data_IF_805540494221
#
_entry.id   IF_805540494221
#
_cell.length_a   1.000
_cell.length_b   1.000
_cell.length_c   1.000
_cell.angle_alpha   90.00
_cell.angle_beta   90.00
_cell.angle_gamma   90.00
#
_symmetry.space_group_name_H-M   'P 1'
#
loop_
_entity.id
_entity.type
_entity.pdbx_description
1 polymer ?
#
# COMPACT_ATOMS: atom_id res chain seq x y z
N UNK A 1 -5.56 14.54 22.20
CA UNK A 1 -4.31 14.73 22.16
C UNK A 1 -3.64 15.74 21.31
N UNK A 2 -2.91 16.70 21.39
CA UNK A 2 -2.77 17.92 20.78
C UNK A 2 -1.74 17.42 20.00
N UNK A 3 -0.95 16.19 19.77
CA UNK A 3 0.55 15.61 18.91
C UNK A 3 -0.58 14.86 17.93
N UNK A 4 -1.79 14.03 17.93
CA UNK A 4 -2.56 13.17 16.95
C UNK A 4 -2.59 14.80 15.90
N UNK A 5 -3.43 15.90 16.46
CA UNK A 5 -3.68 17.09 15.01
C UNK A 5 -2.20 17.55 14.70
N UNK A 6 -1.32 17.75 15.27
CA UNK A 6 -0.18 18.50 14.53
C UNK A 6 0.51 17.39 13.60
N UNK A 7 0.28 16.04 14.06
CA UNK A 7 0.95 14.88 12.60
C UNK A 7 -0.01 15.22 12.08
N UNK A 8 -1.16 15.07 11.92
CA UNK A 8 -1.76 15.24 10.87
C UNK A 8 -1.88 16.23 10.12
N UNK A 9 -1.71 17.59 10.83
CA UNK A 9 -1.55 18.65 9.72
C UNK A 9 -0.26 19.01 8.89
N UNK A 10 0.89 18.35 9.81
CA UNK A 10 2.23 18.34 9.07
C UNK A 10 2.68 17.04 8.19
N UNK A 11 1.64 15.80 8.37
CA UNK A 11 1.38 15.16 7.07
C UNK A 11 0.54 15.39 6.25
N UNK A 12 -0.37 16.27 6.23
CA UNK A 12 -1.07 17.02 5.20
C UNK A 12 -0.32 17.86 4.41
N UNK A 13 0.57 18.93 5.11
CA UNK A 13 1.01 19.55 4.16
C UNK A 13 2.14 19.19 3.36
N UNK A 14 3.34 17.84 3.69
CA UNK A 14 4.13 16.95 3.22
C UNK A 14 3.49 16.73 2.14
N UNK A 15 2.09 15.87 1.88
CA UNK A 15 1.90 15.07 0.92
C UNK A 15 1.62 16.57 -0.25
N UNK A 16 0.89 17.58 0.01
CA UNK A 16 0.64 18.50 -0.75
C UNK A 16 2.21 19.19 -1.25
N UNK A 17 2.57 19.21 -0.61
CA UNK A 17 4.23 19.59 -1.41
C UNK A 17 5.19 18.60 -2.26
N UNK A 18 4.31 16.67 -1.73
CA UNK A 18 5.15 16.07 -2.85
C UNK A 18 3.93 15.97 -3.51
N UNK A 19 2.93 16.71 -4.13
CA UNK A 19 1.93 16.64 -5.22
C UNK A 19 1.26 15.27 -5.14
N UNK A 20 1.10 14.56 -3.75
CA UNK A 20 -0.08 13.41 -3.52
C UNK A 20 -1.35 14.09 -2.97
N UNK A 21 -2.35 13.19 -2.92
CA UNK A 21 -4.22 13.48 -2.59
C UNK A 21 -4.34 11.94 -2.77
N UNK A 22 -4.61 12.17 -1.16
CA UNK A 22 -5.07 10.81 -0.92
C UNK A 22 -6.61 10.88 -0.30
N UNK A 23 -7.11 9.50 -0.80
CA UNK A 23 -6.50 8.35 -1.06
C UNK A 23 -5.51 8.09 -2.36
N UNK A 24 -5.04 7.69 -2.35
CA UNK A 24 -4.08 7.41 -3.62
C UNK A 24 -4.80 6.14 -4.15
N UNK A 25 -5.05 5.96 -5.09
CA UNK A 25 -5.07 4.70 -6.02
C UNK A 25 -4.07 4.06 -6.88
N UNK A 26 -3.84 2.92 -7.16
CA UNK A 26 -2.59 2.39 -8.23
C UNK A 26 -2.35 1.24 -8.26
N UNK A 27 -2.56 0.83 -9.33
CA UNK A 27 -2.36 -0.72 -9.11
C UNK A 27 -1.46 -1.53 -8.35
N UNK A 28 -1.13 -2.85 -8.50
CA UNK A 28 0.13 -3.77 -7.92
C UNK A 28 1.26 -4.42 -8.97
N UNK A 29 1.89 -3.42 -8.61
CA UNK A 29 3.23 -3.40 -9.90
C UNK A 29 3.86 -4.80 -9.59
N UNK A 30 3.91 -5.51 -8.62
CA UNK A 30 4.39 -6.96 -8.44
C UNK A 30 3.27 -7.96 -7.71
N UNK A 31 3.10 -8.98 -8.74
CA UNK A 31 1.27 -9.51 -8.12
C UNK A 31 1.45 -10.81 -8.88
N UNK A 32 2.70 -11.53 -10.02
CA UNK A 32 2.68 -12.49 -10.86
C UNK A 32 2.94 -13.92 -10.18
N UNK A 33 3.30 -13.81 -8.69
CA UNK A 33 3.67 -15.09 -8.57
C UNK A 33 2.33 -15.96 -8.32
N UNK A 34 2.71 -17.17 -7.87
CA UNK A 34 1.63 -18.25 -7.46
C UNK A 34 0.99 -17.69 -6.53
N UNK A 35 2.16 -17.45 -5.18
CA UNK A 35 1.39 -16.94 -3.89
C UNK A 35 0.33 -16.33 -4.29
N UNK A 36 0.87 -15.28 -4.74
CA UNK A 36 0.26 -13.99 -4.76
C UNK A 36 -0.93 -13.91 -5.86
N UNK A 37 -0.87 -14.45 -6.87
CA UNK A 37 -2.36 -14.63 -7.96
C UNK A 37 -3.13 -15.82 -6.93
N UNK A 38 -2.72 -16.36 -5.95
CA UNK A 38 -3.83 -17.52 -5.02
C UNK A 38 -4.06 -16.73 -4.08
N UNK A 39 -3.52 -15.61 -3.37
CA UNK A 39 -4.16 -14.45 -2.43
C UNK A 39 -5.17 -14.17 -3.51
N UNK A 40 -5.21 -13.24 -4.37
CA UNK A 40 -5.75 -12.08 -5.00
C UNK A 40 -7.06 -13.12 -5.52
N UNK A 41 -7.00 -14.20 -5.55
CA UNK A 41 -7.98 -15.37 -6.33
C UNK A 41 -9.04 -15.47 -4.66
N UNK A 42 -8.39 -15.33 -3.78
CA UNK A 42 -9.42 -15.27 -2.50
C UNK A 42 -9.35 -13.92 -1.67
N UNK A 43 -9.43 -12.48 -2.58
CA UNK A 43 -9.77 -11.20 -2.46
C UNK A 43 -10.55 -10.75 -3.15
N UNK A 44 -11.14 -9.78 -1.97
CA UNK A 44 -12.74 -9.32 -2.68
C UNK A 44 -12.52 -7.59 -2.53
N UNK A 45 -13.59 -7.12 -3.47
CA UNK A 45 -13.32 -5.61 -3.08
C UNK A 45 -13.26 -4.96 -1.61
N UNK A 46 -12.68 -4.07 -1.40
CA UNK A 46 -12.91 -3.21 0.29
C UNK A 46 -12.06 -4.22 1.18
N UNK A 47 -11.55 -4.87 1.00
CA UNK A 47 -10.82 -5.85 2.03
C UNK A 47 -9.86 -5.30 2.36
N UNK A 48 -9.78 -5.54 3.43
CA UNK A 48 -8.52 -4.07 4.44
C UNK A 48 -7.14 -4.64 4.14
N UNK A 49 -6.17 -3.95 3.83
CA UNK A 49 -4.86 -4.09 3.35
C UNK A 49 -3.66 -3.24 4.16
N UNK A 50 -3.05 -3.22 4.51
CA UNK A 50 -1.56 -3.04 5.24
C UNK A 50 -0.73 -2.56 4.23
N UNK A 51 0.22 -1.27 3.89
CA UNK A 51 0.55 -1.41 2.65
C UNK A 51 2.44 -0.92 3.77
N UNK A 52 3.23 -1.98 3.26
CA UNK A 52 4.28 -2.43 4.29
C UNK A 52 5.75 -1.78 3.99
N UNK A 53 6.36 -0.95 4.00
CA UNK A 53 8.06 -0.91 3.46
C UNK A 53 8.85 -1.71 4.37
N UNK A 54 9.68 -2.56 3.42
CA UNK A 54 10.55 -3.32 4.42
C UNK A 54 11.98 -3.33 3.80
N UNK A 55 12.60 -3.66 4.58
CA UNK A 55 14.29 -3.68 3.42
C UNK A 55 14.36 -5.00 3.34
N UNK A 56 14.61 -5.35 2.40
CA UNK A 56 14.93 -7.15 2.10
C UNK A 56 16.64 -7.43 1.72
N UNK A 57 17.66 -6.35 1.81
CA UNK A 57 18.83 -6.51 1.74
C UNK A 57 19.36 -4.97 1.75
N UNK A 58 20.77 -4.56 2.28
CA UNK A 58 21.30 -3.74 2.80
C UNK A 58 20.95 -2.92 2.00
N UNK A 59 20.60 -2.69 0.65
CA UNK A 59 20.05 -2.10 -0.54
C UNK A 59 19.06 -2.38 -0.98
N UNK A 60 18.22 -2.93 -0.47
CA UNK A 60 16.84 -3.17 -1.37
C UNK A 60 15.80 -3.03 -0.26
N UNK A 61 15.18 -2.16 -0.74
CA UNK A 61 13.76 -1.97 -0.19
C UNK A 61 12.12 -2.54 -1.27
N UNK A 62 11.32 -2.55 -0.08
CA UNK A 62 10.23 -2.83 -1.69
C UNK A 62 8.73 -2.32 -0.10
N UNK A 63 7.80 -2.38 -0.61
CA UNK A 63 6.44 -2.02 -0.10
C UNK A 63 5.36 -2.98 -0.23
N UNK A 64 5.41 -4.05 0.35
CA UNK A 64 4.36 -4.79 -0.15
C UNK A 64 2.87 -4.71 0.31
N UNK A 65 1.56 -4.67 -0.44
CA UNK A 65 0.52 -5.06 0.31
C UNK A 65 -0.08 -6.29 1.01
N UNK A 66 -0.26 -6.09 2.34
CA UNK A 66 -0.91 -7.33 3.07
C UNK A 66 -1.94 -7.07 3.29
N UNK A 67 -3.28 -8.51 3.10
CA UNK A 67 -4.45 -9.00 3.05
C UNK A 67 -4.38 -8.93 4.81
N UNK A 68 -5.61 -8.15 5.66
CA UNK A 68 -5.61 -8.54 6.54
C UNK A 68 -6.71 -9.98 7.22
N UNK A 69 -7.50 -9.24 6.15
CA UNK A 69 -8.74 -10.84 6.01
C UNK A 69 -7.94 -12.31 5.98
N UNK A 70 -7.14 -12.49 5.14
CA UNK A 70 -6.33 -13.74 4.35
C UNK A 70 -5.31 -13.78 5.27
N UNK A 71 -4.48 -12.81 5.99
CA UNK A 71 -3.18 -12.68 6.54
C UNK A 71 -1.75 -13.02 5.47
N UNK A 72 -2.16 -12.37 4.12
CA UNK A 72 -1.16 -13.15 3.14
C UNK A 72 -0.85 -11.39 2.52
N UNK A 73 0.64 -11.81 1.95
CA UNK A 73 0.69 -10.63 1.00
C UNK A 73 0.27 -11.14 -0.34
N UNK A 74 -0.55 -9.71 -0.84
CA UNK A 74 -0.45 -10.17 -2.32
C UNK A 74 0.36 -9.35 -3.08
N UNK A 75 1.10 -8.61 -2.68
CA UNK A 75 2.05 -7.92 -4.23
C UNK A 75 2.50 -6.76 -3.45
N UNK A 76 3.41 -5.98 -4.48
CA UNK A 76 4.04 -5.13 -3.83
C UNK A 76 3.42 -3.99 -4.86
N UNK A 77 3.24 -2.70 -4.40
CA UNK A 77 3.27 -1.38 -5.01
C UNK A 77 4.24 -1.01 -5.60
N UNK A 78 4.01 -0.41 -7.04
CA UNK A 78 4.88 0.96 -7.41
C UNK A 78 6.01 0.95 -7.03
N UNK A 79 7.68 1.72 -7.77
CA UNK A 79 8.64 1.85 -6.93
C UNK A 79 8.60 3.39 -7.25
N UNK A 80 7.89 4.10 -8.14
CA UNK A 80 7.43 5.62 -7.92
C UNK A 80 6.84 6.24 -6.79
N UNK A 81 5.98 5.43 -6.14
CA UNK A 81 4.65 5.71 -5.44
C UNK A 81 5.34 5.13 -3.95
N UNK A 82 6.21 4.03 -4.20
CA UNK A 82 7.03 3.68 -2.67
C UNK A 82 7.73 4.69 -2.50
N UNK A 83 8.97 5.31 -3.50
CA UNK A 83 9.36 6.83 -3.02
C UNK A 83 9.04 7.71 -2.78
N UNK A 84 7.51 8.22 -3.01
CA UNK A 84 6.69 9.02 -2.64
C UNK A 84 7.02 9.15 -1.15
N UNK A 85 6.01 7.51 -1.20
CA UNK A 85 5.60 7.53 0.01
C UNK A 85 6.31 7.42 1.18
N UNK A 86 7.95 7.20 0.67
CA UNK A 86 8.95 7.26 1.89
C UNK A 86 9.32 8.66 1.77
N UNK A 87 9.09 9.76 1.42
CA UNK A 87 9.65 10.77 1.14
C UNK A 87 8.71 11.32 2.15
N UNK A 88 7.29 11.41 2.39
CA UNK A 88 6.54 11.93 3.50
C UNK A 88 6.32 10.86 4.86
N UNK A 89 6.52 9.80 4.94
CA UNK A 89 6.22 8.89 5.73
C UNK A 89 7.78 8.26 6.65
N UNK A 90 8.46 8.50 5.43
CA UNK A 90 10.16 7.70 6.40
C UNK A 90 9.91 6.18 5.97
N UNK A 91 11.40 5.63 6.05
CA UNK A 91 11.78 4.14 6.18
C UNK A 91 10.49 3.47 7.17
N UNK A 92 10.50 2.28 6.94
CA UNK A 92 9.34 1.21 7.61
C UNK A 92 8.27 2.06 7.76
N UNK A 93 7.51 2.95 6.68
CA UNK A 93 5.92 3.00 7.18
C UNK A 93 4.91 2.17 6.85
N UNK A 94 3.79 1.99 7.26
CA UNK A 94 3.20 1.04 7.51
C UNK A 94 1.73 2.04 7.25
N UNK A 95 0.75 1.82 6.08
CA UNK A 95 -0.38 2.45 6.06
C UNK A 95 -1.68 1.61 5.56
N UNK A 96 -2.12 2.56 5.91
CA UNK A 96 -3.86 1.25 6.31
C UNK A 96 -4.06 1.48 4.26
N UNK A 97 -5.08 0.86 3.90
CA UNK A 97 -5.46 0.75 2.67
C UNK A 97 -6.66 0.16 2.43
N UNK A 98 -6.86 -0.22 0.94
CA UNK A 98 -8.28 -1.70 0.88
C UNK A 98 -8.20 -1.69 -0.54
N UNK A 99 -8.68 -3.01 -0.88
CA UNK A 99 -8.98 -3.17 -2.47
C UNK A 99 -9.57 -2.47 -2.99
N UNK A 100 -9.73 -1.90 -4.44
CA UNK A 100 -10.02 -0.45 -4.79
C UNK A 100 -10.98 -1.60 -5.62
N UNK A 101 -10.34 -2.60 -6.57
CA UNK A 101 -10.84 -3.41 -7.85
C UNK A 101 -9.90 -4.34 -7.85
N UNK A 102 -10.50 -5.26 -8.39
CA UNK A 102 -9.78 -6.55 -8.71
C UNK A 102 -10.76 -6.98 -10.21
N UNK A 103 -9.50 -7.20 -11.00
CA UNK A 103 -9.86 -7.87 -12.30
C UNK A 103 -9.06 -8.99 -13.13
N UNK A 104 -9.31 -9.75 -14.00
CA UNK A 104 -8.49 -10.93 -14.48
C UNK A 104 -7.97 -10.02 -16.42
N UNK A 105 -6.65 -10.28 -16.40
CA UNK A 105 -5.88 -9.59 -17.78
C UNK A 105 -6.24 -10.47 -18.74
N UNK A 106 -5.66 -10.49 -20.00
CA UNK A 106 -5.89 -11.26 -21.30
C UNK A 106 -5.09 -12.67 -20.96
N UNK A 107 -4.13 -12.76 -20.10
CA UNK A 107 -3.96 -14.32 -19.37
C UNK A 107 -4.21 -14.78 -18.51
N UNK A 108 -5.59 -14.48 -18.18
CA UNK A 108 -6.05 -14.88 -17.28
C UNK A 108 -5.16 -14.64 -15.36
N UNK A 109 -4.65 -13.75 -15.65
CA UNK A 109 -3.75 -13.60 -14.16
C UNK A 109 -4.55 -12.16 -13.50
N UNK A 110 -4.88 -12.52 -11.82
CA UNK A 110 -5.44 -11.56 -11.48
C UNK A 110 -4.56 -10.17 -11.18
N UNK A 111 -5.22 -8.94 -11.51
CA UNK A 111 -4.69 -7.76 -11.03
C UNK A 111 -5.30 -7.06 -10.35
N UNK A 112 -4.97 -6.30 -9.73
CA UNK A 112 -5.69 -5.64 -8.31
C UNK A 112 -5.16 -4.04 -8.27
N UNK A 113 -5.94 -3.33 -7.84
CA UNK A 113 -5.51 -1.73 -7.62
C UNK A 113 -6.20 -1.82 -6.24
N UNK A 114 -5.18 -1.01 -5.65
CA UNK A 114 -5.17 -0.62 -4.29
C UNK A 114 -5.35 0.70 -3.71
N UNK A 115 -5.97 0.94 -2.73
CA UNK A 115 -6.09 2.37 -2.40
C UNK A 115 -5.49 2.74 -0.95
N UNK A 116 -4.68 3.75 -0.87
CA UNK A 116 -4.10 3.70 -0.07
C UNK A 116 -4.08 5.03 0.98
N UNK A 117 -4.34 5.06 1.67
CA UNK A 117 -4.92 6.15 2.99
C UNK A 117 -3.64 6.77 3.52
N UNK A 118 -4.19 8.16 4.09
CA UNK A 118 -2.80 8.74 4.45
C UNK A 118 -2.54 8.53 5.81
N UNK A 119 -2.98 7.42 6.70
CA UNK A 119 -3.24 7.10 7.66
C UNK A 119 -2.34 5.88 7.92
N UNK A 120 -1.75 5.92 9.63
CA UNK A 120 -0.50 5.11 9.93
C UNK A 120 -0.96 4.91 11.56
N UNK A 121 -2.04 5.22 11.71
CA UNK A 121 -2.80 5.04 13.36
C UNK A 121 -3.53 3.94 13.42
N UNK A 122 -3.70 3.40 12.64
CA UNK A 122 -4.52 1.81 12.87
C UNK A 122 -3.99 0.80 13.60
N UNK A 123 -2.45 1.43 13.02
CA UNK A 123 -1.15 0.52 13.80
C UNK A 123 -1.44 0.11 15.63
N UNK A 124 -2.44 1.38 16.11
CA UNK A 124 -1.98 1.00 17.61
C UNK A 124 -2.74 0.15 18.20
#
# INVERSE_FOLDING_TARGET
>A
MKRGFLSKLYMHIRCRLAGLSFPIEDDLFRCFTSDFQGALAQSLEKDELQIVHVRLAPDRFAAFVYSIRLNRLLGEIGRQLTQDLLKIFGKGFCLDGEIAALSKDDSEKFRCSVRVFDTAEKMR
#
